data_IF_153521812765
#
_entry.id   IF_153521812765
#
_cell.length_a   1.000
_cell.length_b   1.000
_cell.length_c   1.000
_cell.angle_alpha   90.00
_cell.angle_beta   90.00
_cell.angle_gamma   90.00
#
_symmetry.space_group_name_H-M   'P 1'
#
loop_
_entity.id
_entity.type
_entity.pdbx_description
1 polymer ?
#
# COMPACT_ATOMS: atom_id res chain seq x y z
N UNK A 1 16.93 11.13 -40.39
CA UNK A 1 17.36 11.21 -38.89
C UNK A 1 16.65 12.22 -38.50
N UNK A 2 15.91 11.70 -36.98
CA UNK A 2 15.30 12.84 -35.60
C UNK A 2 16.14 12.94 -35.02
N UNK A 3 16.39 14.32 -34.36
CA UNK A 3 17.20 14.72 -33.13
C UNK A 3 16.38 14.99 -32.07
N UNK A 4 17.22 15.20 -30.87
CA UNK A 4 16.22 15.11 -29.31
C UNK A 4 15.11 16.56 -29.61
N UNK A 5 14.33 16.25 -28.66
CA UNK A 5 13.13 16.93 -28.60
C UNK A 5 13.27 18.57 -27.72
N UNK A 6 14.17 18.31 -26.62
CA UNK A 6 15.10 19.30 -26.04
C UNK A 6 16.02 19.12 -25.41
N UNK A 7 17.13 20.43 -24.58
CA UNK A 7 17.60 19.86 -23.68
C UNK A 7 17.25 19.72 -22.42
N UNK A 8 18.13 18.34 -22.12
CA UNK A 8 17.80 17.97 -20.43
C UNK A 8 18.82 16.84 -20.23
N UNK A 9 18.90 16.66 -18.79
CA UNK A 9 19.83 15.55 -18.59
C UNK A 9 18.71 14.55 -17.42
N UNK A 10 19.16 13.23 -17.77
CA UNK A 10 18.34 11.91 -17.27
C UNK A 10 18.97 11.20 -16.27
N UNK A 11 18.37 10.61 -15.42
CA UNK A 11 19.04 9.54 -14.44
C UNK A 11 18.46 8.54 -14.21
N UNK A 12 19.09 7.39 -14.70
CA UNK A 12 18.46 5.95 -14.24
C UNK A 12 19.05 5.65 -13.04
N UNK A 13 18.57 4.65 -12.28
CA UNK A 13 19.36 3.93 -10.92
C UNK A 13 18.25 2.69 -10.69
N UNK A 14 19.11 1.78 -10.03
CA UNK A 14 18.91 0.09 -10.08
C UNK A 14 19.71 -0.02 -8.73
N UNK A 15 18.88 -0.92 -7.82
CA UNK A 15 19.32 -1.65 -6.62
C UNK A 15 19.53 -2.91 -6.41
N UNK A 16 20.02 -3.97 -6.23
CA UNK A 16 19.88 -5.47 -6.42
C UNK A 16 18.89 -5.68 -4.86
N UNK A 17 18.91 -4.82 -4.30
CA UNK A 17 17.56 -4.75 -2.97
C UNK A 17 16.46 -5.90 -3.30
N UNK A 18 16.03 -6.16 -4.53
CA UNK A 18 14.71 -6.29 -4.94
C UNK A 18 14.92 -7.29 -6.43
N UNK A 19 14.04 -8.10 -6.58
CA UNK A 19 14.05 -8.66 -8.03
C UNK A 19 13.42 -8.10 -9.15
N UNK A 20 12.86 -6.55 -8.76
CA UNK A 20 12.69 -5.57 -9.68
C UNK A 20 13.85 -4.64 -10.21
N UNK A 21 15.07 -4.47 -9.32
CA UNK A 21 15.74 -3.50 -9.41
C UNK A 21 15.59 -2.48 -8.72
N UNK A 22 14.82 -2.38 -7.89
CA UNK A 22 14.09 -0.90 -7.59
C UNK A 22 14.70 -1.38 -5.88
N UNK A 23 14.87 -0.05 -5.13
CA UNK A 23 14.88 0.28 -3.52
C UNK A 23 13.87 0.15 -3.13
N UNK A 24 14.13 -1.05 -2.21
CA UNK A 24 12.73 -1.31 -1.21
C UNK A 24 11.61 -0.55 -0.80
N UNK A 25 12.33 0.31 -0.31
CA UNK A 25 11.82 1.61 0.02
C UNK A 25 10.62 1.67 -0.56
N UNK A 26 10.75 2.62 -1.50
CA UNK A 26 9.96 2.78 -2.96
C UNK A 26 9.25 1.89 -3.35
N UNK A 27 9.65 0.64 -3.72
CA UNK A 27 9.14 -0.54 -4.64
C UNK A 27 7.53 -0.43 -3.40
N UNK A 28 8.00 -1.18 -2.18
CA UNK A 28 6.87 -1.07 -1.25
C UNK A 28 6.35 0.03 -1.33
N UNK A 29 6.64 1.34 -0.57
CA UNK A 29 5.29 2.18 -0.64
C UNK A 29 4.79 2.13 -1.76
N UNK A 30 5.02 2.25 -3.01
CA UNK A 30 4.43 2.05 -4.17
C UNK A 30 3.55 0.91 -4.40
N UNK A 31 3.32 -0.09 -3.99
CA UNK A 31 3.07 -1.78 -3.93
C UNK A 31 1.94 -1.26 -3.22
N UNK A 32 2.28 -0.79 -1.86
CA UNK A 32 0.98 -0.70 -1.07
C UNK A 32 -0.52 0.05 -1.56
N UNK A 33 0.08 1.23 -2.13
CA UNK A 33 -1.22 2.28 -2.81
C UNK A 33 -1.74 1.50 -4.29
N UNK A 34 -0.74 0.73 -4.95
CA UNK A 34 -1.39 -0.03 -5.88
C UNK A 34 -2.31 -1.40 -4.94
N UNK A 35 -1.75 -1.79 -4.03
CA UNK A 35 -3.20 -3.19 -2.99
C UNK A 35 -4.25 -2.35 -3.00
N UNK A 36 -4.11 -1.28 -1.98
CA UNK A 36 -5.22 -0.60 -1.59
C UNK A 36 -5.91 -0.12 -2.87
N UNK A 37 -5.57 0.22 -3.92
CA UNK A 37 -6.74 -0.06 -5.51
C UNK A 37 -7.14 -1.12 -5.53
N UNK A 38 -6.26 -2.54 -5.53
CA UNK A 38 -6.75 -3.21 -5.99
C UNK A 38 -7.68 -3.86 -5.13
N UNK A 39 -7.66 -4.21 -4.07
CA UNK A 39 -8.87 -4.62 -3.06
C UNK A 39 -9.91 -3.56 -3.23
N UNK A 40 -9.97 -2.57 -3.34
CA UNK A 40 -11.04 -1.74 -3.60
C UNK A 40 -11.92 -1.86 -4.82
N UNK A 41 -11.05 -2.04 -5.82
CA UNK A 41 -11.91 -2.29 -7.39
C UNK A 41 -12.22 -3.79 -7.40
N UNK A 42 -11.81 -4.48 -6.41
CA UNK A 42 -12.18 -6.00 -6.45
C UNK A 42 -12.95 -6.09 -5.76
N UNK A 43 -13.35 -5.17 -4.28
CA UNK A 43 -14.58 -5.16 -3.98
C UNK A 43 -14.18 -6.05 -1.93
N UNK A 44 -12.87 -6.36 -2.13
CA UNK A 44 -12.48 -7.33 -0.99
C UNK A 44 -12.61 -6.19 0.04
N UNK A 45 -12.28 -5.22 0.00
CA UNK A 45 -12.49 -3.86 0.75
C UNK A 45 -12.95 -3.01 -0.26
N UNK A 46 -14.58 -3.47 0.25
CA UNK A 46 -15.63 -2.23 -0.64
C UNK A 46 -15.82 -1.10 0.13
N UNK A 47 -14.89 -0.89 0.96
CA UNK A 47 -15.52 0.72 1.78
C UNK A 47 -14.41 1.48 1.37
N UNK A 48 -13.28 0.88 1.30
CA UNK A 48 -12.11 1.98 0.85
C UNK A 48 -12.63 3.00 -0.37
N UNK A 49 -12.14 4.09 -0.34
CA UNK A 49 -12.25 5.35 -1.19
C UNK A 49 -11.45 5.64 -1.94
N UNK A 50 -10.99 6.16 -3.52
CA UNK A 50 -10.20 6.20 -4.24
C UNK A 50 -8.68 7.11 -3.41
N UNK A 51 -8.58 7.90 -2.58
CA UNK A 51 -7.80 8.85 -2.31
C UNK A 51 -6.74 8.10 -1.30
N UNK A 52 -5.33 7.90 -1.35
CA UNK A 52 -4.70 7.30 -0.55
C UNK A 52 -3.35 7.83 -0.50
N UNK A 53 -2.43 7.89 0.77
CA UNK A 53 -1.12 7.99 0.65
C UNK A 53 -0.38 6.54 1.51
N UNK A 54 0.52 6.58 1.15
CA UNK A 54 1.35 5.26 1.75
C UNK A 54 3.14 5.78 2.06
N UNK A 55 3.75 5.43 3.08
CA UNK A 55 5.01 5.84 3.21
C UNK A 55 5.38 4.71 4.29
N UNK A 56 6.88 4.36 4.13
CA UNK A 56 7.48 3.15 4.29
C UNK A 56 9.25 3.79 4.79
N UNK A 57 9.36 3.41 5.99
CA UNK A 57 11.19 3.52 6.65
C UNK A 57 11.47 1.93 6.57
N UNK A 58 12.84 2.10 6.18
CA UNK A 58 13.24 0.83 6.19
C UNK A 58 14.75 0.88 6.98
N UNK A 59 15.26 0.03 8.03
CA UNK A 59 16.46 0.28 8.20
C UNK A 59 17.34 -1.11 7.63
N UNK A 60 18.45 -0.02 7.50
CA UNK A 60 19.68 -0.32 6.33
C UNK A 60 21.01 -0.85 6.93
N UNK A 61 21.58 -1.96 7.04
CA UNK A 61 23.14 -1.97 7.11
C UNK A 61 23.70 -1.26 5.14
N UNK A 62 24.55 -0.70 5.63
CA UNK A 62 25.63 0.00 4.26
C UNK A 62 26.78 -1.02 4.77
N UNK A 63 27.30 -1.38 3.44
CA UNK A 63 28.28 -2.15 3.44
C UNK A 63 29.42 -1.39 2.74
N UNK A 64 30.68 -1.56 2.97
CA UNK A 64 31.97 -0.65 2.79
C UNK A 64 31.77 -0.76 1.57
N UNK A 65 31.75 -1.39 0.55
CA UNK A 65 31.40 -1.04 -1.15
C UNK A 65 30.26 -0.06 -1.39
N UNK A 66 29.68 0.60 -0.80
CA UNK A 66 28.43 1.72 -0.63
C UNK A 66 26.99 0.60 -0.97
N UNK A 67 26.95 -1.02 -1.22
CA UNK A 67 25.78 -0.99 -1.44
C UNK A 67 25.03 -1.53 0.03
N UNK A 68 23.73 -1.46 0.02
CA UNK A 68 23.04 -1.71 0.96
C UNK A 68 22.02 -3.08 1.14
N UNK A 69 21.32 -3.27 2.34
CA UNK A 69 20.72 -4.40 2.68
C UNK A 69 19.90 -3.79 3.92
N UNK A 70 18.62 -4.18 3.34
CA UNK A 70 17.20 -4.44 4.24
C UNK A 70 17.49 -5.14 5.22
N UNK A 71 17.45 -4.26 6.82
CA UNK A 71 17.20 -5.40 7.79
C UNK A 71 16.04 -6.09 8.35
N UNK A 72 15.36 -4.57 8.46
CA UNK A 72 13.78 -4.65 9.01
C UNK A 72 13.34 -3.41 8.48
N UNK A 73 11.47 -3.62 8.66
CA UNK A 73 10.69 -2.48 8.03
C UNK A 73 10.40 -1.71 9.36
N UNK A 74 11.31 -0.36 9.68
CA UNK A 74 11.02 0.31 10.87
C UNK A 74 9.65 1.55 11.42
N UNK A 75 9.23 1.88 10.08
CA UNK A 75 7.77 2.22 10.01
C UNK A 75 6.68 2.00 9.02
N UNK A 76 5.58 1.70 9.26
CA UNK A 76 4.79 2.16 7.72
C UNK A 76 3.84 3.10 8.13
N UNK A 77 3.09 3.62 7.58
CA UNK A 77 2.27 4.54 7.25
C UNK A 77 1.51 4.68 6.53
N UNK A 78 0.04 4.45 6.61
CA UNK A 78 -1.33 4.26 5.79
C UNK A 78 -1.83 5.27 6.06
N UNK A 79 -2.39 6.25 5.21
CA UNK A 79 -3.71 7.23 5.46
C UNK A 79 -4.68 6.80 4.41
N UNK A 80 -5.68 6.35 4.75
CA UNK A 80 -6.64 6.00 2.95
C UNK A 80 -8.12 6.43 3.12
N UNK A 81 -9.01 7.30 2.29
CA UNK A 81 -10.28 7.70 2.43
C UNK A 81 -11.43 6.40 2.41
N UNK A 82 -12.40 6.27 3.18
CA UNK A 82 -13.19 5.37 3.72
C UNK A 82 -14.12 6.12 3.81
N UNK A 83 -15.43 4.94 3.26
CA UNK A 83 -16.80 5.05 3.62
C UNK A 83 -16.77 5.05 5.37
N UNK A 84 -17.98 6.08 5.67
CA UNK A 84 -18.19 6.59 7.21
C UNK A 84 -18.58 4.72 8.01
N UNK A 85 -17.53 4.82 8.93
CA UNK A 85 -17.73 3.86 10.14
C UNK A 85 -19.09 3.50 10.46
N UNK A 86 -19.53 2.24 10.76
CA UNK A 86 -20.51 2.12 11.15
C UNK A 86 -21.90 2.63 10.79
N UNK A 87 -22.11 3.47 9.94
CA UNK A 87 -23.00 4.26 9.32
C UNK A 87 -22.87 3.86 7.69
N UNK A 88 -22.14 4.00 6.91
CA UNK A 88 -22.31 3.65 5.34
C UNK A 88 -22.40 2.54 4.80
N UNK A 89 -23.25 1.89 4.26
CA UNK A 89 -24.01 0.62 3.59
C UNK A 89 -23.70 0.48 2.15
N UNK A 90 -23.10 -0.83 1.79
CA UNK A 90 -22.47 -1.01 0.77
C UNK A 90 -23.06 -1.04 -0.62
N UNK A 91 -24.70 -1.39 -0.41
CA UNK A 91 -25.73 -1.30 -1.30
C UNK A 91 -25.90 0.34 -1.95
N UNK A 92 -25.67 1.37 -1.03
CA UNK A 92 -25.54 2.52 -1.56
C UNK A 92 -24.70 3.24 -1.85
N UNK A 93 -23.42 2.67 -1.73
CA UNK A 93 -22.57 3.17 -2.07
C UNK A 93 -21.51 2.46 -3.03
N UNK A 94 -22.23 1.10 -3.47
CA UNK A 94 -22.29 0.60 -4.73
C UNK A 94 -23.48 0.30 -5.84
N UNK A 95 -24.01 1.44 -6.20
CA UNK A 95 -25.04 1.32 -7.09
C UNK A 95 -24.90 1.25 -8.19
N UNK A 96 -24.03 0.83 -9.06
CA UNK A 96 -23.74 0.34 -10.08
C UNK A 96 -23.27 1.56 -10.94
N UNK A 97 -22.65 2.47 -10.94
CA UNK A 97 -22.16 4.04 -11.51
C UNK A 97 -21.15 4.11 -11.82
N UNK A 98 -20.07 3.83 -10.42
CA UNK A 98 -18.50 3.45 -10.48
C UNK A 98 -18.46 2.74 -10.96
N UNK A 99 -16.89 2.36 -11.82
CA UNK A 99 -16.49 1.06 -13.12
C UNK A 99 -16.84 -0.60 -12.56
N UNK A 100 -17.57 -0.89 -11.15
CA UNK A 100 -18.59 -1.53 -10.66
C UNK A 100 -19.26 -1.87 -10.79
N UNK A 101 -20.18 -3.17 -11.24
CA UNK A 101 -21.68 -3.79 -11.16
C UNK A 101 -22.08 -3.40 -9.80
N UNK A 102 -23.81 -3.06 -10.07
CA UNK A 102 -23.79 -2.81 -8.92
C UNK A 102 -24.08 -4.06 -8.02
N UNK A 103 -24.19 -3.36 -6.30
CA UNK A 103 -24.00 -4.74 -5.37
C UNK A 103 -25.11 -5.53 -5.66
N UNK A 104 -25.18 -6.79 -5.58
CA UNK A 104 -26.57 -7.60 -5.25
C UNK A 104 -26.47 -8.59 -4.05
N UNK A 105 -25.69 -8.35 -3.39
CA UNK A 105 -25.74 -8.96 -2.20
C UNK A 105 -26.20 -8.52 -0.96
N UNK A 106 -26.43 -9.10 0.66
CA UNK A 106 -27.09 -8.63 1.21
C UNK A 106 -26.44 -7.23 1.57
N UNK A 107 -27.31 -6.73 2.30
CA UNK A 107 -27.24 -5.16 3.06
C UNK A 107 -25.54 -5.50 3.87
N UNK A 108 -24.19 -5.20 3.73
CA UNK A 108 -23.13 -4.53 4.19
C UNK A 108 -23.12 -3.73 4.97
N UNK A 109 -22.46 -3.34 6.47
CA UNK A 109 -22.25 -2.04 7.30
C UNK A 109 -21.13 -1.63 6.96
N UNK A 110 -20.50 -0.79 7.13
CA UNK A 110 -19.09 -0.39 7.08
C UNK A 110 -18.67 -0.40 8.51
N UNK A 111 -17.26 -1.09 8.37
CA UNK A 111 -16.75 -1.81 9.40
C UNK A 111 -16.91 -0.50 10.57
N UNK A 112 -16.19 -0.90 12.00
CA UNK A 112 -15.58 -0.28 12.67
C UNK A 112 -13.98 0.46 12.49
N UNK A 113 -13.96 1.16 12.57
CA UNK A 113 -12.14 2.15 12.48
C UNK A 113 -10.81 0.70 12.97
N UNK A 114 -11.12 0.30 14.02
CA UNK A 114 -10.29 -0.97 14.15
C UNK A 114 -10.40 -1.91 13.72
N UNK A 115 -11.63 -2.43 12.90
CA UNK A 115 -11.85 -3.70 12.01
C UNK A 115 -11.16 -3.53 10.42
N UNK A 116 -11.46 -1.72 10.20
CA UNK A 116 -10.76 -1.44 8.67
C UNK A 116 -9.49 -1.59 9.10
N UNK A 117 -8.61 -0.52 10.32
CA UNK A 117 -7.48 -1.26 10.24
C UNK A 117 -6.81 -2.31 10.46
N UNK A 118 -7.50 -3.59 10.84
CA UNK A 118 -6.82 -4.66 11.01
C UNK A 118 -7.00 -5.37 9.83
N UNK A 119 -8.06 -5.18 9.02
CA UNK A 119 -8.31 -5.94 7.45
C UNK A 119 -7.05 -4.83 6.24
N UNK A 120 -6.66 -3.52 6.63
CA UNK A 120 -5.69 -3.11 6.12
C UNK A 120 -4.45 -3.75 6.17
N UNK A 121 -4.15 -4.31 7.44
CA UNK A 121 -2.78 -4.78 7.57
C UNK A 121 -2.99 -6.20 7.36
N UNK A 122 -3.99 -6.82 7.67
CA UNK A 122 -3.65 -8.12 6.68
C UNK A 122 -3.81 -8.38 5.31
N UNK A 123 -5.03 -7.37 4.88
CA UNK A 123 -5.38 -7.65 2.91
C UNK A 123 -4.34 -6.94 2.28
N UNK A 124 -4.12 -6.00 2.61
CA UNK A 124 -2.67 -4.81 2.38
C UNK A 124 -1.52 -4.63 2.20
N UNK A 125 -1.30 -4.75 3.74
CA UNK A 125 0.51 -4.65 4.48
C UNK A 125 0.70 -6.37 4.25
N UNK A 126 0.33 -6.93 4.68
CA UNK A 126 0.86 -8.41 5.04
C UNK A 126 0.84 -9.28 3.19
N UNK A 127 -0.27 -8.89 2.35
CA UNK A 127 0.05 -9.47 0.96
C UNK A 127 0.45 -8.85 0.32
N UNK A 128 0.86 -7.38 0.13
CA UNK A 128 2.16 -6.66 -0.06
C UNK A 128 3.13 -7.17 -0.42
N UNK A 129 3.70 -7.47 0.99
CA UNK A 129 4.76 -7.65 1.81
C UNK A 129 5.31 -8.92 1.48
N UNK A 130 4.69 -9.87 1.20
CA UNK A 130 4.63 -11.43 0.71
C UNK A 130 4.95 -10.73 -0.71
N UNK A 131 4.45 -10.38 -1.65
CA UNK A 131 4.40 -10.44 -3.36
C UNK A 131 5.86 -9.51 -3.14
N UNK A 132 6.86 -8.89 -2.33
CA UNK A 132 8.00 -8.70 -3.30
C UNK A 132 9.02 -9.34 -2.57
N UNK A 133 9.56 -9.92 -3.52
CA UNK A 133 10.84 -10.86 -3.49
C UNK A 133 12.56 -10.02 -2.98
N UNK A 134 12.75 -10.10 -2.12
CA UNK A 134 14.27 -9.82 -1.48
C UNK A 134 15.40 -10.31 -2.09
N UNK A 135 16.49 -9.74 -2.27
CA UNK A 135 17.45 -10.61 -2.95
C UNK A 135 18.49 -11.44 -2.61
N UNK A 136 17.63 -12.28 -1.34
CA UNK A 136 18.27 -13.24 -0.23
C UNK A 136 16.96 -14.43 -0.75
N UNK A 137 16.12 -13.55 -1.70
CA UNK A 137 14.98 -14.94 -2.35
C UNK A 137 14.07 -14.82 -1.33
N UNK A 138 13.86 -14.62 0.06
CA UNK A 138 12.91 -14.45 0.90
C UNK A 138 11.79 -13.22 0.47
N UNK A 139 10.64 -13.43 0.94
CA UNK A 139 9.70 -12.16 0.82
C UNK A 139 9.88 -11.37 2.03
N UNK A 140 9.32 -9.89 1.89
CA UNK A 140 9.82 -8.79 2.32
C UNK A 140 9.04 -8.76 4.02
N UNK A 141 8.01 -9.86 3.61
CA UNK A 141 7.64 -10.29 4.89
C UNK A 141 8.68 -10.84 5.87
N UNK A 142 9.77 -11.23 5.57
CA UNK A 142 10.93 -11.54 6.36
C UNK A 142 11.64 -11.52 7.26
N UNK A 143 11.41 -9.39 6.76
CA UNK A 143 11.89 -8.79 7.78
C UNK A 143 10.79 -7.51 8.48
N UNK A 144 9.85 -8.39 8.73
CA UNK A 144 8.53 -7.81 9.19
C UNK A 144 8.33 -8.60 10.17
N UNK A 145 8.36 -7.41 11.33
CA UNK A 145 7.78 -8.07 12.82
C UNK A 145 6.23 -6.94 13.34
N UNK A 146 5.24 -7.60 13.29
CA UNK A 146 4.61 -6.77 13.57
C UNK A 146 4.62 -5.60 14.97
N UNK A 147 5.37 -6.23 15.93
CA UNK A 147 5.27 -5.95 17.65
C UNK A 147 6.53 -4.71 17.40
N UNK A 148 7.57 -4.81 16.34
CA UNK A 148 8.30 -3.99 16.38
C UNK A 148 8.38 -2.82 15.56
N UNK A 149 7.40 -3.58 14.53
CA UNK A 149 7.37 -2.29 13.01
C UNK A 149 6.20 -1.01 13.83
N UNK A 150 6.55 0.69 13.54
CA UNK A 150 5.73 1.29 14.24
C UNK A 150 5.03 1.35 13.46
N UNK A 151 3.26 1.20 13.33
CA UNK A 151 2.77 1.01 12.38
C UNK A 151 1.61 2.03 12.67
N UNK A 152 1.43 2.81 11.81
CA UNK A 152 0.43 4.02 11.76
C UNK A 152 -0.70 3.76 10.79
N UNK A 153 -1.91 3.16 10.67
CA UNK A 153 -3.15 3.14 10.13
C UNK A 153 -4.17 3.87 10.00
N UNK A 154 -4.31 4.83 8.95
CA UNK A 154 -5.44 6.07 9.40
C UNK A 154 -4.93 6.82 10.81
N UNK A 155 -3.54 7.57 11.21
CA UNK A 155 -3.52 7.93 12.29
C UNK A 155 -4.49 9.22 12.84
N UNK A 156 -5.19 9.85 11.52
CA UNK A 156 -5.93 10.94 11.42
C UNK A 156 -7.18 10.61 12.18
N UNK A 157 -7.84 9.25 12.69
CA UNK A 157 -8.54 8.59 12.73
C UNK A 157 -9.25 8.15 11.51
N UNK A 158 -10.40 9.55 10.84
CA UNK A 158 -11.22 9.49 9.96
C UNK A 158 -10.91 10.05 9.00
N UNK A 159 -11.03 9.66 7.73
CA UNK A 159 -10.59 10.04 6.09
C UNK A 159 -12.16 10.06 5.67
N UNK A 160 -13.06 10.55 6.02
CA UNK A 160 -14.23 9.97 4.89
C UNK A 160 -13.88 11.39 3.79
N UNK A 161 -13.55 12.49 3.89
CA UNK A 161 -14.01 13.34 2.67
C UNK A 161 -12.73 13.46 2.21
N UNK A 162 -11.88 13.49 0.73
CA UNK A 162 -10.73 13.21 0.39
C UNK A 162 -10.99 13.37 -1.30
N UNK A 163 -9.91 13.38 -2.09
CA UNK A 163 -9.88 14.04 -3.07
C UNK A 163 -8.60 14.43 -3.94
#
# INVERSE_FOLDING_TARGET
DVGAGGQGIMFGYASDETESAMPLTHLMATKLGKTLTDVRKDGTLWWLRPDGKTQVTIKYKQHTDGSVEPLSIHTIVISTQHAEPLKAKRTVEQPGTDFRGKYTGPEMLAPSMEEMNELIHEKVIVATLDSIKLKNGNTALSIYDRKSCNLHINPSGKFIIGG
#
